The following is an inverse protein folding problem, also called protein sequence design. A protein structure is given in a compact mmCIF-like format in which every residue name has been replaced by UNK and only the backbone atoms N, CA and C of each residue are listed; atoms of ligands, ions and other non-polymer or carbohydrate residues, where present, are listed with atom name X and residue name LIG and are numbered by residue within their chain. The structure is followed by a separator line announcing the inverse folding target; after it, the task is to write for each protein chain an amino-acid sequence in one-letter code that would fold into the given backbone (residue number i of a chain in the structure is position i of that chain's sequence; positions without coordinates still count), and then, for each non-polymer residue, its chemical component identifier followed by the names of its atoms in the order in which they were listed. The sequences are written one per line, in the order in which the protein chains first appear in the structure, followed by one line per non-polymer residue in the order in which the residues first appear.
data_IF_438591366760
#
_entry.id   IF_438591366760
#
_cell.length_a   1.000
_cell.length_b   1.000
_cell.length_c   1.000
_cell.angle_alpha   90.00
_cell.angle_beta   90.00
_cell.angle_gamma   90.00
#
_symmetry.space_group_name_H-M   'P 1'
#
loop_
_entity.id
_entity.type
_entity.pdbx_description
1 polymer ?
#
# COMPACT_ATOMS: atom_id res chain seq x y z
N UNK A 1 35.11 -5.62 -0.57
CA UNK A 1 34.00 -6.14 0.40
C UNK A 1 32.87 -6.67 -0.15
N UNK A 2 32.47 -8.17 0.09
CA UNK A 2 31.38 -8.52 -0.72
C UNK A 2 29.91 -8.10 0.47
N UNK A 3 29.52 -7.60 -0.95
CA UNK A 3 27.99 -7.14 -0.92
C UNK A 3 27.58 -8.79 -0.26
N UNK A 4 26.48 -8.39 1.08
CA UNK A 4 25.90 -9.54 1.15
C UNK A 4 24.10 -9.33 0.07
N UNK A 5 24.75 -10.02 -0.64
CA UNK A 5 23.15 -10.01 -1.08
C UNK A 5 22.07 -10.58 -0.78
N UNK A 6 21.18 -9.68 -0.38
CA UNK A 6 20.28 -10.85 0.71
C UNK A 6 19.55 -11.65 0.18
N UNK A 7 19.23 -13.14 0.82
CA UNK A 7 19.37 -14.28 0.03
C UNK A 7 17.66 -14.49 -0.49
N UNK A 8 16.91 -13.25 -0.34
CA UNK A 8 15.37 -13.21 -0.34
C UNK A 8 15.46 -12.87 -1.85
N UNK A 9 14.80 -13.18 -2.85
CA UNK A 9 14.43 -13.26 -4.18
C UNK A 9 13.29 -12.62 -4.01
N UNK A 10 12.27 -11.50 -4.83
CA UNK A 10 11.14 -11.05 -4.87
C UNK A 10 11.04 -11.23 -6.54
N UNK A 11 9.72 -10.92 -7.25
CA UNK A 11 9.23 -10.96 -8.67
C UNK A 11 9.83 -9.90 -8.78
N UNK A 12 9.54 -8.80 -8.03
CA UNK A 12 10.09 -6.90 -8.36
C UNK A 12 11.65 -7.00 -8.17
N UNK A 13 12.26 -7.23 -7.19
CA UNK A 13 13.63 -7.47 -7.47
C UNK A 13 14.29 -8.17 -8.65
N UNK A 14 13.70 -9.33 -9.14
CA UNK A 14 13.97 -9.97 -10.47
C UNK A 14 13.89 -9.23 -11.46
N UNK A 15 12.46 -8.70 -11.69
CA UNK A 15 11.87 -7.79 -12.82
C UNK A 15 12.61 -6.24 -12.61
N UNK A 16 13.36 -5.78 -11.82
CA UNK A 16 14.03 -4.95 -11.88
C UNK A 16 15.34 -4.75 -11.90
N UNK A 17 16.21 -6.16 -11.67
CA UNK A 17 17.28 -6.71 -12.28
C UNK A 17 17.58 -6.64 -13.78
N UNK A 18 16.31 -7.09 -14.46
CA UNK A 18 16.51 -7.63 -15.71
C UNK A 18 15.74 -5.95 -16.35
N UNK A 19 15.52 -5.39 -16.24
CA UNK A 19 15.02 -3.75 -16.90
C UNK A 19 16.37 -3.14 -16.55
N UNK A 20 17.26 -2.76 -15.27
CA UNK A 20 18.11 -2.00 -15.08
C UNK A 20 18.65 -2.37 -14.16
N UNK A 21 19.95 -2.98 -14.17
CA UNK A 21 21.05 -3.83 -13.04
C UNK A 21 21.26 -2.51 -12.44
N UNK A 22 21.91 -1.02 -12.96
CA UNK A 22 22.14 -0.18 -12.19
C UNK A 22 20.79 0.63 -11.11
N UNK A 23 19.64 0.16 -11.58
CA UNK A 23 18.58 0.71 -10.70
C UNK A 23 18.59 -0.64 -9.39
N UNK A 24 18.83 -1.43 -9.42
CA UNK A 24 18.89 -2.74 -8.75
C UNK A 24 19.96 -3.00 -8.06
N UNK A 25 20.86 -2.04 -8.29
CA UNK A 25 21.80 -2.15 -7.46
C UNK A 25 21.47 -0.53 -6.33
N UNK A 26 21.67 0.12 -6.84
CA UNK A 26 21.19 1.69 -6.33
C UNK A 26 19.97 1.51 -5.13
N UNK A 27 18.77 0.68 -5.62
CA UNK A 27 17.94 0.03 -4.56
C UNK A 27 17.81 -0.54 -3.41
N UNK A 28 18.28 -2.05 -3.93
CA UNK A 28 18.48 -3.20 -2.98
C UNK A 28 20.05 -3.71 -2.32
N UNK A 29 20.81 -3.11 -3.03
CA UNK A 29 22.63 -3.22 -2.88
C UNK A 29 22.81 -1.67 -2.09
N UNK A 30 22.79 -0.82 -2.55
CA UNK A 30 23.33 0.65 -2.17
C UNK A 30 22.42 1.36 -1.33
N UNK A 31 21.26 0.44 -1.08
CA UNK A 31 19.99 1.28 -0.04
C UNK A 31 19.62 2.59 -0.58
N UNK A 32 19.82 3.23 -1.46
CA UNK A 32 19.45 4.89 -1.83
C UNK A 32 18.64 5.36 -1.94
N UNK A 33 18.07 6.34 -1.33
CA UNK A 33 17.00 6.90 -0.87
C UNK A 33 15.77 7.49 -2.23
N UNK A 34 15.17 7.06 -2.07
CA UNK A 34 13.84 7.50 -2.92
C UNK A 34 13.56 8.55 -3.36
N UNK A 35 13.89 9.14 -4.54
CA UNK A 35 13.56 10.72 -4.63
C UNK A 35 12.51 11.09 -4.73
N UNK A 36 11.31 10.25 -4.71
CA UNK A 36 10.13 10.21 -4.59
C UNK A 36 8.72 9.69 -4.27
N UNK A 37 7.71 9.63 -3.77
CA UNK A 37 6.98 8.46 -3.24
C UNK A 37 5.73 8.45 -4.15
N UNK A 38 5.34 7.78 -5.23
CA UNK A 38 4.30 7.78 -5.90
C UNK A 38 2.96 7.63 -5.18
N UNK A 39 1.71 8.59 -5.39
CA UNK A 39 0.71 8.68 -4.89
C UNK A 39 -0.38 7.32 -5.09
N UNK A 40 0.21 6.72 -6.36
CA UNK A 40 -0.79 5.19 -6.65
C UNK A 40 0.16 4.22 -5.55
N UNK A 41 1.05 4.33 -5.10
CA UNK A 41 1.87 3.74 -3.82
C UNK A 41 1.02 2.80 -3.18
N UNK A 42 1.18 4.51 -2.36
CA UNK A 42 0.53 5.14 -0.68
C UNK A 42 -0.64 4.77 -0.72
N UNK A 43 -1.62 4.94 -1.86
CA UNK A 43 -2.95 4.54 -2.20
C UNK A 43 -3.14 3.56 -1.84
N UNK A 44 -2.65 2.58 -2.80
CA UNK A 44 -3.11 1.31 -2.94
C UNK A 44 -2.84 0.53 -1.44
N UNK A 45 -1.46 1.11 -0.79
CA UNK A 45 -1.17 -0.15 0.27
C UNK A 45 -2.15 0.66 1.65
N UNK A 46 -2.87 1.49 1.26
CA UNK A 46 -4.31 2.18 2.39
C UNK A 46 -5.32 1.42 1.87
N UNK A 47 -5.85 1.46 0.70
CA UNK A 47 -6.77 0.70 0.19
C UNK A 47 -6.81 -1.28 0.91
N UNK A 48 -5.56 -1.82 0.34
CA UNK A 48 -5.00 -3.11 1.23
C UNK A 48 -5.23 -3.27 2.86
N UNK A 49 -4.97 -2.00 2.81
CA UNK A 49 -5.01 -2.21 4.95
C UNK A 49 -6.49 -2.28 5.41
N UNK A 50 -6.91 -1.29 4.52
CA UNK A 50 -8.62 -1.61 5.28
C UNK A 50 -9.12 -2.64 4.50
N UNK A 51 -8.88 -3.18 3.18
CA UNK A 51 -9.63 -4.44 3.31
C UNK A 51 -9.35 -5.48 3.85
N UNK A 52 -7.37 -5.15 4.72
CA UNK A 52 -7.25 -6.74 5.71
C UNK A 52 -7.79 -6.46 6.93
N UNK A 53 -8.32 -5.32 7.19
CA UNK A 53 -9.34 -5.11 8.77
C UNK A 53 -10.42 -6.01 8.43
N UNK A 54 -11.17 -5.65 7.29
CA UNK A 54 -12.69 -6.22 6.97
C UNK A 54 -12.00 -8.24 7.18
N UNK A 55 -11.30 -8.45 6.47
CA UNK A 55 -11.36 -9.71 6.26
C UNK A 55 -10.73 -10.49 7.74
N UNK A 56 -9.80 -10.14 8.54
CA UNK A 56 -9.42 -10.46 9.46
C UNK A 56 -10.48 -9.98 10.51
N UNK A 57 -11.25 -9.66 10.53
CA UNK A 57 -12.83 -8.99 11.42
C UNK A 57 -13.61 -10.21 10.92
N UNK A 58 -13.85 -10.79 9.86
CA UNK A 58 -14.42 -11.42 9.38
C UNK A 58 -13.90 -13.04 9.70
N UNK A 59 -12.52 -13.40 9.98
CA UNK A 59 -11.77 -14.23 10.49
C UNK A 59 -12.23 -14.85 12.05
N UNK A 60 -11.97 -13.42 12.37
CA UNK A 60 -12.20 -13.50 14.12
C UNK A 60 -13.83 -13.61 14.37
N UNK A 61 -14.78 -13.76 13.58
CA UNK A 61 -16.08 -13.67 13.42
C UNK A 61 -16.44 -12.25 14.06
N UNK A 62 -15.98 -11.30 13.77
CA UNK A 62 -16.39 -9.80 14.20
C UNK A 62 -16.26 -9.05 13.20
N UNK A 63 -16.90 -9.30 12.46
CA UNK A 63 -16.73 -8.02 10.94
C UNK A 63 -16.61 -6.50 11.23
N UNK A 64 -15.91 -5.78 10.87
CA UNK A 64 -15.59 -3.96 10.99
C UNK A 64 -17.02 -3.85 10.33
N UNK A 65 -17.61 -2.59 11.14
CA UNK A 65 -18.39 -1.58 10.46
C UNK A 65 -18.01 -0.63 9.46
N UNK A 66 -18.97 -0.43 8.76
CA UNK A 66 -18.40 0.26 7.24
C UNK A 66 -17.44 1.68 8.23
N UNK A 67 -17.73 2.11 8.77
CA UNK A 67 -17.50 3.29 9.77
C UNK A 67 -15.29 2.85 9.76
N UNK A 68 -15.49 2.08 10.39
CA UNK A 68 -14.32 1.18 10.62
C UNK A 68 -13.39 1.09 9.58
N UNK A 69 -13.63 0.52 8.43
CA UNK A 69 -13.38 0.01 7.13
C UNK A 69 -12.82 1.78 6.10
N UNK A 70 -13.72 2.31 6.23
CA UNK A 70 -13.46 3.89 5.70
C UNK A 70 -12.19 4.89 6.73
N UNK A 71 -12.61 4.42 7.77
CA UNK A 71 -11.66 5.06 8.95
C UNK A 71 -9.80 4.51 8.72
N UNK A 72 -10.27 3.04 8.65
CA UNK A 72 -8.91 2.68 8.20
C UNK A 72 -8.32 2.99 6.91
N UNK A 73 -8.99 3.06 5.96
CA UNK A 73 -8.61 4.02 4.73
C UNK A 73 -7.77 4.61 4.85
N UNK A 74 -8.48 5.84 5.30
CA UNK A 74 -8.37 7.46 6.02
C UNK A 74 -7.16 7.71 6.56
N UNK A 75 -6.71 6.58 7.91
CA UNK A 75 -5.64 6.46 8.52
C UNK A 75 -4.59 6.42 7.92
N UNK A 76 -4.62 5.15 7.26
CA UNK A 76 -3.34 4.84 5.98
C UNK A 76 -2.97 5.26 4.96
N UNK A 77 -4.06 6.09 4.45
CA UNK A 77 -3.31 6.90 3.44
C UNK A 77 -2.84 8.22 4.19
N UNK A 78 -3.41 8.97 5.16
CA UNK A 78 -3.01 10.55 5.49
C UNK A 78 -1.80 10.44 6.23
N UNK A 79 -1.70 8.99 7.16
CA UNK A 79 -0.38 8.81 7.96
C UNK A 79 0.62 8.27 7.04
N UNK A 80 0.78 7.74 5.68
CA UNK A 80 1.65 7.36 4.57
C UNK A 80 1.83 9.08 3.99
N UNK A 81 0.54 10.29 3.72
CA UNK A 81 1.39 11.21 3.03
C UNK A 81 2.01 12.08 4.06
N UNK A 82 1.91 12.13 5.58
CA UNK A 82 2.41 13.11 6.79
C UNK A 82 3.42 12.51 6.55
N UNK A 83 4.18 11.36 6.79
CA UNK A 83 4.95 10.42 6.86
C UNK A 83 6.10 11.16 5.59
N UNK A 84 5.83 11.14 4.67
CA UNK A 84 6.19 11.17 2.86
C UNK A 84 6.64 12.66 3.59
N UNK A 85 5.88 13.63 3.88
CA UNK A 85 5.90 15.02 4.18
C UNK A 85 7.52 14.86 4.89
N UNK A 86 7.42 14.56 6.42
CA UNK A 86 8.11 14.57 7.16
C UNK A 86 9.58 13.77 6.86
N UNK A 87 9.58 13.01 6.06
CA UNK A 87 10.90 12.30 5.36
C UNK A 87 11.47 13.53 4.27
N UNK A 88 10.63 14.80 4.07
CA UNK A 88 11.38 15.21 3.06
C UNK A 88 11.12 14.34 1.63
N UNK A 89 10.41 13.82 1.33
CA UNK A 89 10.12 12.62 -0.10
C UNK A 89 9.10 13.34 -0.51
N UNK A 90 9.10 14.04 -1.67
CA UNK A 90 7.88 14.50 -2.36
C UNK A 90 6.96 13.88 -3.13
N UNK A 91 5.85 13.68 -2.45
CA UNK A 91 4.74 13.09 -3.44
C UNK A 91 4.64 13.13 -5.07
N UNK A 92 4.98 12.26 -5.58
CA UNK A 92 4.30 12.48 -7.17
C UNK A 92 2.91 12.40 -6.91
N UNK A 93 2.15 13.22 -7.33
CA UNK A 93 0.98 13.13 -7.39
C UNK A 93 0.00 12.71 -8.94
N UNK A 94 1.02 12.90 -10.04
CA UNK A 94 0.84 12.80 -11.29
C UNK A 94 -0.61 13.94 -11.66
N UNK A 95 -1.74 13.53 -12.08
CA UNK A 95 -2.55 14.82 -12.36
C UNK A 95 -3.84 14.38 -11.18
N UNK A 96 -3.47 14.19 -10.18
CA UNK A 96 -4.51 14.19 -8.72
C UNK A 96 -3.98 15.33 -7.93
N UNK A 97 -4.59 14.96 -6.76
CA UNK A 97 -4.25 15.67 -5.50
C UNK A 97 -4.71 14.68 -4.36
N UNK A 98 -4.49 15.14 -2.89
CA UNK A 98 -5.04 14.14 -1.89
C UNK A 98 -6.33 14.05 -1.93
N UNK A 99 -7.24 14.93 -2.08
CA UNK A 99 -9.06 15.31 -1.89
C UNK A 99 -9.17 14.42 -2.93
N UNK A 100 -8.92 14.12 -4.02
CA UNK A 100 -9.23 13.51 -5.19
C UNK A 100 -9.30 11.92 -4.68
N UNK A 101 -8.17 11.87 -4.49
CA UNK A 101 -7.58 10.20 -3.36
C UNK A 101 -8.38 9.91 -2.70
N UNK A 102 -9.09 11.06 -1.28
CA UNK A 102 -9.84 10.50 -0.61
C UNK A 102 -10.98 10.28 -1.34
N UNK A 103 -11.71 10.77 -2.08
CA UNK A 103 -13.06 10.87 -2.59
C UNK A 103 -12.94 9.51 -3.32
N UNK A 104 -11.70 9.09 -4.14
CA UNK A 104 -12.34 7.74 -5.09
C UNK A 104 -12.02 6.42 -3.88
N UNK A 105 -11.19 6.54 -2.46
CA UNK A 105 -10.95 5.97 -1.94
C UNK A 105 -12.22 5.19 -0.93
N UNK A 106 -12.80 6.29 -1.00
CA UNK A 106 -14.05 6.70 0.00
C UNK A 106 -15.38 5.89 -1.25
N UNK A 107 -14.97 5.73 -2.58
CA UNK A 107 -15.98 5.22 -3.32
C UNK A 107 -15.90 3.54 -3.74
N UNK A 108 -14.28 3.55 -3.98
CA UNK A 108 -13.71 2.07 -3.87
C UNK A 108 -14.21 1.76 -2.41
N UNK A 109 -14.17 2.07 -1.07
CA UNK A 109 -14.37 1.07 0.04
C UNK A 109 -16.28 1.17 0.10
N UNK A 110 -16.92 1.35 -0.72
CA UNK A 110 -18.54 1.40 -0.50
C UNK A 110 -18.57 0.66 -1.44
N UNK A 111 -17.98 0.61 -2.67
CA UNK A 111 -18.51 -0.87 -3.60
C UNK A 111 -17.95 -1.53 -3.34
N UNK A 112 -16.81 -1.90 -2.18
CA UNK A 112 -16.22 -3.64 -1.61
C UNK A 112 -17.25 -3.72 -0.84
N UNK A 113 -17.86 -2.56 0.27
CA UNK A 113 -18.71 -3.30 1.10
C UNK A 113 -19.92 -3.75 1.01
N UNK A 114 -20.52 -2.97 -0.21
CA UNK A 114 -21.68 -3.86 -0.70
C UNK A 114 -21.54 -4.87 -1.64
N UNK A 115 -20.08 -5.26 -2.45
CA UNK A 115 -20.06 -6.60 -3.43
C UNK A 115 -19.36 -7.60 -2.88
N UNK A 116 -18.79 -7.40 -1.37
CA UNK A 116 -17.80 -8.18 -0.95
C UNK A 116 -18.99 -9.53 -0.16
N UNK A 117 -18.68 -10.63 -0.86
CA UNK A 117 -18.96 -11.76 -0.13
C UNK A 117 -18.64 -12.48 1.20
N UNK A 118 -19.44 -11.87 2.44
CA UNK A 118 -19.53 -12.47 3.59
C UNK A 118 -19.35 -14.07 3.96
N UNK A 119 -19.96 -14.68 3.24
CA UNK A 119 -20.15 -16.22 3.45
C UNK A 119 -18.76 -16.77 3.31
N UNK A 120 -17.54 -16.11 2.73
CA UNK A 120 -16.07 -16.27 2.79
C UNK A 120 -15.74 -16.99 4.25
N UNK A 121 -14.65 -18.41 4.03
CA UNK A 121 -14.12 -18.66 5.26
C UNK A 121 -12.39 -17.93 4.72
N UNK A 122 -12.20 -16.78 5.07
CA UNK A 122 -10.97 -15.97 5.46
C UNK A 122 -9.94 -17.09 6.07
N UNK A 123 -8.85 -17.61 5.34
CA UNK A 123 -7.50 -18.63 6.00
C UNK A 123 -6.39 -17.67 6.17
N UNK A 124 -6.79 -16.37 5.20
CA UNK A 124 -5.48 -15.56 5.84
C UNK A 124 -5.66 -14.10 4.94
N UNK A 125 -4.66 -13.25 5.41
CA UNK A 125 -4.56 -12.13 4.90
C UNK A 125 -3.39 -11.51 4.33
N UNK A 126 -2.55 -11.09 3.30
CA UNK A 126 -1.56 -10.52 3.10
C UNK A 126 -0.98 -9.46 3.73
#
# INVERSE_FOLDING_TARGET
MATKLGTRTSYSKLSTWLRCPRKYRLRYIDDAPEERTAVALVFGTAIHEACELFFEGIKAGAPPSSDEVHGAFHRAFTDSVKLAEDMHVPMDWGKTNQADMIEKGEAMMAVFLDEVDRGVRVVGTE
#
